data_IF_366672981305
#
_entry.id   IF_366672981305
#
_cell.length_a   1.000
_cell.length_b   1.000
_cell.length_c   1.000
_cell.angle_alpha   90.00
_cell.angle_beta   90.00
_cell.angle_gamma   90.00
#
_symmetry.space_group_name_H-M   'P 1'
#
loop_
_entity.id
_entity.type
_entity.pdbx_description
1 polymer ?
#
# COMPACT_ATOMS: atom_id res chain seq x y z
N UNK A 1 -14.91 -60.40 -7.66
CA UNK A 1 -15.75 -59.47 -8.66
C UNK A 1 -15.59 -57.88 -7.69
N UNK A 2 -16.26 -57.68 -6.88
CA UNK A 2 -16.25 -56.48 -5.56
C UNK A 2 -14.52 -56.21 -5.72
N UNK A 3 -13.68 -57.02 -5.21
CA UNK A 3 -12.30 -56.35 -4.61
C UNK A 3 -11.98 -55.50 -6.70
N UNK A 4 -11.73 -56.31 -7.27
CA UNK A 4 -11.36 -55.63 -8.60
C UNK A 4 -11.72 -54.32 -8.88
N UNK A 5 -13.48 -53.87 -8.51
CA UNK A 5 -14.23 -53.32 -9.02
C UNK A 5 -13.94 -51.76 -7.83
N UNK A 6 -13.32 -52.41 -6.83
CA UNK A 6 -12.66 -51.37 -5.52
C UNK A 6 -11.48 -50.78 -5.79
N UNK A 7 -11.02 -51.85 -6.66
CA UNK A 7 -9.71 -51.59 -7.04
C UNK A 7 -9.30 -50.19 -8.37
N UNK A 8 -10.54 -50.61 -9.04
CA UNK A 8 -10.22 -49.93 -10.23
C UNK A 8 -10.91 -48.37 -10.10
N UNK A 9 -11.97 -47.89 -8.61
CA UNK A 9 -12.73 -46.88 -7.92
C UNK A 9 -11.60 -46.18 -7.62
N UNK A 10 -10.61 -46.71 -6.85
CA UNK A 10 -9.65 -46.55 -6.49
C UNK A 10 -8.72 -45.57 -7.21
N UNK A 11 -7.91 -46.44 -8.67
CA UNK A 11 -7.23 -45.63 -9.33
C UNK A 11 -7.92 -44.56 -10.05
N UNK A 12 -9.11 -44.22 -10.55
CA UNK A 12 -9.61 -43.63 -10.99
C UNK A 12 -9.89 -42.10 -9.95
N UNK A 13 -10.05 -42.46 -8.86
CA UNK A 13 -10.31 -41.02 -8.18
C UNK A 13 -8.53 -40.57 -7.76
N UNK A 14 -7.71 -41.66 -7.97
CA UNK A 14 -6.41 -41.41 -7.71
C UNK A 14 -5.79 -40.42 -9.28
N UNK A 15 -6.40 -41.14 -10.58
CA UNK A 15 -6.25 -40.07 -11.64
C UNK A 15 -7.36 -38.55 -11.56
N UNK A 16 -8.15 -38.61 -11.52
CA UNK A 16 -8.48 -37.32 -11.03
C UNK A 16 -8.32 -35.79 -10.25
N UNK A 17 -7.22 -36.43 -9.48
CA UNK A 17 -6.76 -35.39 -8.46
C UNK A 17 -5.58 -34.78 -9.40
N UNK A 18 -5.17 -34.65 -10.98
CA UNK A 18 -4.32 -34.12 -11.54
C UNK A 18 -4.52 -33.05 -12.59
N UNK A 19 -5.15 -31.80 -12.00
CA UNK A 19 -5.59 -30.75 -12.88
C UNK A 19 -5.56 -29.62 -12.01
N UNK A 20 -5.41 -28.73 -11.11
CA UNK A 20 -5.89 -27.53 -10.99
C UNK A 20 -4.85 -26.61 -11.63
N UNK A 21 -4.79 -26.66 -13.08
CA UNK A 21 -4.62 -25.45 -13.60
C UNK A 21 -4.76 -24.22 -12.89
N UNK A 22 -3.91 -23.49 -11.66
CA UNK A 22 -3.96 -22.14 -11.39
C UNK A 22 -3.69 -21.28 -12.90
N UNK A 23 -4.65 -20.70 -13.09
CA UNK A 23 -4.48 -19.27 -14.38
C UNK A 23 -3.49 -18.48 -13.87
N UNK A 24 -2.14 -18.85 -14.41
CA UNK A 24 -1.09 -17.47 -13.70
C UNK A 24 -1.84 -16.27 -14.00
N UNK A 25 -1.93 -15.07 -12.82
CA UNK A 25 -1.93 -14.04 -13.07
C UNK A 25 -1.21 -13.46 -14.20
N UNK A 26 -1.47 -12.92 -14.95
CA UNK A 26 -1.18 -11.90 -16.01
C UNK A 26 -0.65 -10.25 -15.49
N UNK A 27 0.47 -9.96 -15.32
CA UNK A 27 0.55 -8.29 -15.20
C UNK A 27 0.38 -7.66 -16.43
N UNK A 28 -0.56 -6.32 -16.39
CA UNK A 28 -0.34 -5.35 -17.58
C UNK A 28 0.20 -5.00 -17.00
N UNK A 29 1.48 -4.10 -17.56
CA UNK A 29 2.43 -3.22 -17.22
C UNK A 29 2.95 -2.20 -17.79
N UNK A 30 2.89 -0.85 -17.71
CA UNK A 30 3.37 0.33 -18.52
C UNK A 30 3.95 1.57 -17.96
N UNK A 31 3.89 2.50 -18.79
CA UNK A 31 4.43 3.72 -18.30
C UNK A 31 3.86 4.97 -19.06
N UNK A 32 3.49 6.00 -18.08
CA UNK A 32 2.80 7.02 -18.20
C UNK A 32 4.20 7.93 -19.52
N UNK A 33 3.47 9.22 -19.93
CA UNK A 33 4.17 10.12 -20.85
C UNK A 33 4.86 10.47 -19.65
N UNK A 34 4.52 10.56 -18.92
CA UNK A 34 5.63 11.87 -17.53
C UNK A 34 5.82 10.88 -16.78
N UNK A 35 6.58 9.46 -17.42
CA UNK A 35 7.56 8.14 -16.86
C UNK A 35 6.98 7.53 -15.59
N UNK A 36 5.37 7.58 -14.77
CA UNK A 36 5.11 7.26 -13.58
C UNK A 36 4.71 5.36 -14.41
N UNK A 37 5.41 4.48 -13.87
CA UNK A 37 4.96 3.18 -14.22
C UNK A 37 4.37 2.68 -13.41
N UNK A 38 3.79 1.74 -14.06
CA UNK A 38 2.29 0.92 -13.25
C UNK A 38 2.67 -0.90 -14.03
N UNK A 39 2.02 -1.28 -12.69
CA UNK A 39 1.42 -2.92 -12.79
C UNK A 39 0.55 -2.85 -12.58
N UNK A 40 -0.70 -3.85 -13.13
CA UNK A 40 -1.86 -3.56 -12.66
C UNK A 40 -2.16 -5.47 -12.82
N UNK A 41 -2.59 -6.02 -11.95
CA UNK A 41 -2.65 -7.43 -11.87
C UNK A 41 -4.20 -7.70 -11.05
N UNK A 42 -5.04 -8.46 -12.36
CA UNK A 42 -6.29 -8.78 -12.08
C UNK A 42 -6.47 -9.66 -11.68
N UNK A 43 -7.10 -9.53 -10.65
CA UNK A 43 -7.51 -11.10 -9.54
C UNK A 43 -8.60 -11.75 -10.10
N UNK A 44 -8.74 -13.12 -10.54
CA UNK A 44 -9.46 -13.79 -10.82
C UNK A 44 -10.58 -13.78 -9.81
N UNK A 45 -10.59 -13.38 -8.66
CA UNK A 45 -11.57 -14.00 -7.73
C UNK A 45 -12.77 -12.02 -7.55
N UNK A 46 -13.84 -12.55 -7.68
CA UNK A 46 -14.26 -11.37 -7.60
C UNK A 46 -15.10 -10.82 -6.53
N UNK A 47 -13.58 -10.32 -5.77
CA UNK A 47 -13.96 -9.75 -4.33
C UNK A 47 -14.30 -8.10 -4.45
N UNK A 48 -14.32 -7.75 -5.56
CA UNK A 48 -15.17 -6.43 -5.85
C UNK A 48 -14.23 -5.28 -4.99
N UNK A 49 -12.96 -5.51 -5.30
CA UNK A 49 -12.08 -4.41 -4.20
C UNK A 49 -10.71 -4.64 -4.92
N UNK A 50 -10.13 -3.40 -4.94
CA UNK A 50 -9.36 -2.62 -5.32
C UNK A 50 -8.12 -2.20 -4.23
N UNK A 51 -6.70 -2.55 -4.44
CA UNK A 51 -5.85 -2.42 -3.81
C UNK A 51 -4.91 -1.48 -4.51
N UNK A 52 -4.01 0.03 -4.09
CA UNK A 52 -3.41 0.87 -4.53
C UNK A 52 -1.85 0.34 -3.75
N UNK A 53 -0.83 0.88 -4.37
CA UNK A 53 0.70 0.51 -3.34
C UNK A 53 0.97 1.15 -4.64
N UNK A 54 1.52 2.62 -3.94
CA UNK A 54 2.60 3.68 -4.93
C UNK A 54 3.86 3.39 -4.29
N UNK A 55 5.15 2.83 -4.66
CA UNK A 55 6.47 2.95 -4.45
C UNK A 55 7.30 4.31 -5.08
N UNK A 56 7.59 5.19 -4.20
CA UNK A 56 8.68 6.49 -4.34
C UNK A 56 10.24 5.62 -4.15
N UNK A 57 10.93 5.44 -5.54
CA UNK A 57 12.14 5.24 -5.44
C UNK A 57 13.16 6.40 -4.86
N UNK A 58 12.93 6.67 -3.85
CA UNK A 58 13.77 7.21 -2.78
C UNK A 58 13.50 7.17 -1.69
N UNK A 59 14.21 7.06 -0.63
CA UNK A 59 14.36 6.38 0.78
C UNK A 59 15.60 6.85 1.47
N UNK A 60 15.64 6.27 2.55
CA UNK A 60 17.00 6.92 3.30
C UNK A 60 18.58 6.81 3.04
N UNK A 61 18.80 6.31 2.08
CA UNK A 61 20.09 6.34 0.88
C UNK A 61 20.74 7.25 0.48
N UNK A 62 18.96 7.78 -0.09
CA UNK A 62 19.05 9.33 -0.69
C UNK A 62 19.08 10.69 -0.18
N UNK A 63 19.52 10.97 1.40
CA UNK A 63 19.54 11.74 2.31
C UNK A 63 20.88 12.29 2.00
N UNK A 64 21.09 13.41 1.94
CA UNK A 64 22.36 14.12 2.51
C UNK A 64 22.96 14.50 4.15
N UNK A 65 23.92 14.52 4.46
CA UNK A 65 24.21 14.85 5.98
C UNK A 65 23.61 15.79 6.62
N UNK A 66 22.56 16.45 5.60
CA UNK A 66 22.09 17.89 6.76
C UNK A 66 20.26 17.49 6.18
N UNK A 67 19.86 16.22 5.59
CA UNK A 67 18.79 15.44 5.11
C UNK A 67 18.41 14.37 6.29
N UNK A 68 19.46 13.97 7.24
CA UNK A 68 19.04 12.90 8.09
C UNK A 68 17.61 12.68 8.64
N UNK A 69 17.04 11.72 8.21
CA UNK A 69 15.12 11.20 8.49
C UNK A 69 14.16 12.15 7.09
N UNK A 70 14.75 12.54 6.67
CA UNK A 70 13.56 13.66 6.00
C UNK A 70 13.30 12.79 5.27
N UNK A 71 13.24 11.59 4.70
CA UNK A 71 12.76 10.51 3.61
C UNK A 71 11.62 10.16 4.18
N UNK A 72 11.66 9.76 5.78
CA UNK A 72 10.56 9.77 6.74
C UNK A 72 9.47 10.84 7.27
N UNK A 73 10.05 11.68 7.58
CA UNK A 73 9.89 13.09 7.91
C UNK A 73 8.79 13.33 6.39
N UNK A 74 9.12 12.93 4.82
CA UNK A 74 8.01 13.58 4.30
C UNK A 74 6.89 12.66 4.25
N UNK A 75 7.36 11.03 4.26
CA UNK A 75 6.22 10.12 4.27
C UNK A 75 5.49 10.90 5.21
N UNK A 76 5.56 10.82 6.75
CA UNK A 76 4.77 11.32 7.71
C UNK A 76 4.03 12.81 7.16
N UNK A 77 4.67 13.64 6.58
CA UNK A 77 3.90 14.91 6.03
C UNK A 77 2.82 14.98 4.98
N UNK A 78 2.58 13.79 4.19
CA UNK A 78 2.17 12.91 2.94
C UNK A 78 0.90 13.02 3.59
N UNK A 79 0.73 12.55 4.92
CA UNK A 79 -0.65 11.97 5.27
C UNK A 79 -1.46 13.79 5.79
N UNK A 80 -0.73 14.68 5.75
CA UNK A 80 -1.00 15.84 6.33
C UNK A 80 -2.00 17.08 5.18
N UNK A 81 -1.92 18.55 5.88
CA UNK A 81 -2.62 19.30 4.38
C UNK A 81 -2.31 18.80 2.85
N UNK A 82 -3.37 18.72 2.20
CA UNK A 82 -3.18 18.57 0.88
C UNK A 82 -3.87 19.81 0.29
N UNK A 83 -3.86 19.99 -1.10
CA UNK A 83 -4.41 21.23 -2.02
C UNK A 83 -6.16 21.21 -1.91
N UNK A 84 -6.71 19.83 -1.51
CA UNK A 84 -8.04 20.06 -1.36
C UNK A 84 -8.38 19.45 0.06
N UNK A 85 -7.35 19.52 1.21
CA UNK A 85 -7.71 18.95 2.17
C UNK A 85 -7.22 19.62 3.27
N UNK A 86 -7.12 20.67 3.34
CA UNK A 86 -6.64 22.20 4.47
C UNK A 86 -6.63 21.49 5.45
N UNK A 87 -7.37 20.76 6.29
CA UNK A 87 -6.91 20.31 7.75
C UNK A 87 -6.13 19.08 7.39
N UNK A 88 -6.02 18.47 6.90
CA UNK A 88 -5.29 17.25 6.44
C UNK A 88 -6.32 15.94 5.74
N UNK A 89 -5.78 15.11 4.93
CA UNK A 89 -6.35 14.50 4.20
C UNK A 89 -6.92 13.20 5.57
N UNK A 90 -6.44 12.92 6.25
CA UNK A 90 -6.34 11.82 7.76
C UNK A 90 -7.72 12.15 8.05
N UNK A 91 -8.33 13.32 8.58
CA UNK A 91 -9.57 13.65 9.52
C UNK A 91 -10.63 13.19 8.04
N UNK A 92 -10.53 13.27 6.53
CA UNK A 92 -11.41 13.10 5.50
C UNK A 92 -11.38 11.21 5.39
N UNK A 93 -10.05 10.67 4.98
CA UNK A 93 -10.30 9.29 5.05
C UNK A 93 -10.92 8.63 6.00
N UNK A 94 -10.74 8.96 7.55
CA UNK A 94 -11.00 8.67 8.83
C UNK A 94 -12.81 9.06 8.80
N UNK A 95 -13.31 9.77 8.63
CA UNK A 95 -15.00 10.33 8.02
C UNK A 95 -15.64 9.16 7.01
N UNK A 96 -14.34 8.71 6.33
CA UNK A 96 -15.31 7.77 4.75
C UNK A 96 -14.78 6.60 5.35
N UNK A 97 -14.62 6.21 6.56
CA UNK A 97 -14.42 4.79 7.28
C UNK A 97 -13.15 4.40 6.50
N UNK A 98 -11.85 4.87 6.51
CA UNK A 98 -10.86 4.40 6.43
C UNK A 98 -9.69 4.40 7.84
N UNK A 99 -9.44 3.01 8.42
CA UNK A 99 -8.58 3.24 9.32
C UNK A 99 -6.62 2.97 8.92
N UNK A 100 -6.69 3.77 9.87
CA UNK A 100 -4.65 3.90 9.59
C UNK A 100 -3.95 1.98 10.19
N UNK A 101 -3.36 1.97 9.45
CA UNK A 101 -3.23 0.43 9.62
C UNK A 101 -4.02 -0.59 8.75
N UNK A 102 -5.09 -0.35 8.46
CA UNK A 102 -5.58 -1.26 7.54
C UNK A 102 -6.21 -1.05 6.36
N UNK A 103 -6.70 0.23 6.14
CA UNK A 103 -6.72 0.71 5.30
C UNK A 103 -6.03 1.39 4.07
N UNK A 104 -4.74 1.91 5.20
CA UNK A 104 -3.64 2.76 4.72
C UNK A 104 -2.76 2.59 5.75
N UNK A 105 -1.77 2.73 5.11
CA UNK A 105 -0.06 2.69 5.76
C UNK A 105 0.99 3.13 4.87
N UNK A 106 2.17 3.69 5.39
CA UNK A 106 3.10 4.01 4.62
C UNK A 106 4.87 3.59 5.57
N UNK A 107 5.79 3.30 4.98
CA UNK A 107 7.04 2.87 5.48
C UNK A 107 8.00 3.71 4.45
N UNK A 108 8.82 4.43 5.37
CA UNK A 108 9.88 4.42 4.37
C UNK A 108 11.40 3.69 5.05
N UNK A 109 11.98 2.94 3.82
CA UNK A 109 13.75 2.41 4.47
C UNK A 109 14.52 2.67 3.18
N UNK A 110 15.66 2.44 3.46
CA UNK A 110 16.95 2.65 2.75
C UNK A 110 16.63 3.09 1.16
N UNK A 111 15.68 2.66 0.19
CA UNK A 111 16.21 2.53 -1.00
C UNK A 111 14.03 3.00 -1.81
N UNK A 112 13.67 3.02 -0.48
CA UNK A 112 12.30 3.27 -1.05
C UNK A 112 11.03 3.97 -0.14
N UNK A 113 10.04 5.23 -0.66
CA UNK A 113 8.95 4.81 0.46
C UNK A 113 7.93 4.50 -0.46
N UNK A 114 7.07 3.71 0.48
CA UNK A 114 5.58 3.19 0.23
C UNK A 114 5.02 3.22 0.99
N UNK A 115 3.89 3.57 -0.26
CA UNK A 115 2.28 3.80 0.33
C UNK A 115 1.32 3.19 -0.06
N UNK A 116 0.28 2.37 0.61
CA UNK A 116 -0.25 1.41 0.37
C UNK A 116 -1.57 2.00 0.77
N UNK A 117 -2.53 1.41 0.02
CA UNK A 117 -4.02 1.89 0.20
C UNK A 117 -5.08 0.89 -0.04
N UNK A 118 -5.64 -0.05 0.55
CA UNK A 118 -6.54 -0.87 0.80
C UNK A 118 -8.06 -0.31 0.69
N UNK A 119 -8.67 0.59 0.25
CA UNK A 119 -9.74 1.25 0.51
C UNK A 119 -11.14 0.47 1.07
N UNK A 120 -11.96 0.94 1.81
CA UNK A 120 -13.36 0.61 2.44
C UNK A 120 -14.47 0.02 1.20
N UNK A 121 -15.00 -0.80 0.39
CA UNK A 121 -15.25 -1.77 -0.02
C UNK A 121 -16.45 -0.12 -0.76
N UNK A 122 -17.15 0.79 -0.74
CA UNK A 122 -17.56 1.68 -1.08
C UNK A 122 -16.88 2.77 -2.12
N UNK A 123 -15.82 2.41 -1.50
CA UNK A 123 -14.40 3.30 -2.47
C UNK A 123 -14.15 2.50 -3.66
N UNK A 124 -13.79 2.99 -4.86
CA UNK A 124 -13.94 2.73 -6.30
C UNK A 124 -12.08 2.99 -6.51
N UNK A 125 -11.99 2.46 -7.49
CA UNK A 125 -10.40 3.33 -8.17
C UNK A 125 -10.09 4.35 -8.15
N UNK A 126 -11.25 5.29 -8.72
CA UNK A 126 -11.21 6.26 -9.44
C UNK A 126 -11.02 7.52 -7.82
N UNK A 127 -11.65 6.80 -6.73
CA UNK A 127 -11.58 8.17 -5.80
C UNK A 127 -10.54 7.42 -5.09
N UNK A 128 -10.20 6.29 -5.30
CA UNK A 128 -9.06 5.97 -4.27
C UNK A 128 -7.43 6.62 -4.87
N UNK A 129 -7.51 6.51 -6.21
CA UNK A 129 -6.64 7.07 -7.26
C UNK A 129 -6.33 8.81 -6.65
N UNK A 130 -7.52 9.44 -6.59
CA UNK A 130 -7.82 10.89 -6.06
C UNK A 130 -7.01 10.76 -4.70
N UNK A 131 -7.70 9.71 -3.76
CA UNK A 131 -6.42 9.80 -2.30
C UNK A 131 -5.16 9.90 -2.77
N UNK A 132 -4.64 9.02 -3.58
CA UNK A 132 -3.15 9.05 -4.15
C UNK A 132 -2.59 10.16 -4.29
N UNK A 133 -3.55 10.75 -5.40
CA UNK A 133 -3.15 12.20 -5.99
C UNK A 133 -2.48 13.42 -4.84
N UNK A 134 -3.71 13.16 -4.33
CA UNK A 134 -3.67 14.44 -3.14
C UNK A 134 -2.62 14.25 -2.36
N UNK A 135 -2.07 13.32 -1.94
CA UNK A 135 -0.66 12.89 -0.95
C UNK A 135 0.32 13.06 -1.55
N UNK A 136 0.80 12.18 -2.63
CA UNK A 136 1.67 11.96 -3.59
C UNK A 136 1.91 13.30 -4.15
N UNK A 137 1.20 14.11 -5.11
CA UNK A 137 1.20 14.76 -6.04
C UNK A 137 1.01 16.26 -5.12
N UNK A 138 -0.03 16.63 -4.28
CA UNK A 138 -0.47 17.92 -3.34
C UNK A 138 -0.21 18.11 -2.30
N UNK A 139 0.59 17.16 -1.70
CA UNK A 139 1.09 17.77 -0.25
C UNK A 139 1.82 19.21 -0.06
N UNK A 140 1.24 19.77 0.95
CA UNK A 140 1.60 20.95 0.98
C UNK A 140 2.80 21.21 2.01
N UNK A 141 2.92 20.56 3.08
CA UNK A 141 3.93 20.04 3.97
C UNK A 141 4.41 21.43 4.60
N UNK A 142 3.14 22.03 5.00
CA UNK A 142 3.10 23.21 6.10
C UNK A 142 4.12 23.50 7.39
N UNK A 143 4.52 24.21 7.85
CA UNK A 143 5.52 24.04 9.03
C UNK A 143 4.21 24.11 9.87
N UNK A 144 2.93 24.57 10.55
CA UNK A 144 2.12 24.62 11.38
C UNK A 144 1.86 22.52 11.27
N UNK A 145 1.72 21.69 10.05
CA UNK A 145 1.78 20.40 10.19
C UNK A 145 3.07 20.17 11.07
N UNK A 146 3.78 20.30 10.46
CA UNK A 146 5.08 19.91 11.21
C UNK A 146 5.80 20.35 12.80
N UNK A 147 5.16 21.22 13.35
CA UNK A 147 5.39 21.21 14.52
C UNK A 147 4.36 20.14 15.38
N UNK A 148 3.77 19.63 14.62
CA UNK A 148 2.77 18.98 15.55
C UNK A 148 3.05 17.38 15.52
N UNK A 149 3.33 17.23 14.01
CA UNK A 149 4.18 15.69 13.33
C UNK A 149 5.77 15.55 14.01
N UNK A 150 6.30 16.57 14.20
CA UNK A 150 7.93 16.14 14.49
C UNK A 150 7.23 15.81 15.82
N UNK A 151 6.73 16.09 16.93
CA UNK A 151 6.50 14.87 18.08
C UNK A 151 5.78 14.07 17.76
N UNK A 152 5.12 13.18 17.18
CA UNK A 152 5.07 12.19 16.77
C UNK A 152 6.11 11.37 16.31
N UNK A 153 7.26 11.61 15.42
CA UNK A 153 8.19 11.12 15.07
C UNK A 153 9.01 10.87 16.28
N UNK A 154 9.51 12.15 17.18
CA UNK A 154 10.27 11.95 18.29
C UNK A 154 9.81 10.67 19.21
N UNK A 155 8.60 10.81 19.69
CA UNK A 155 7.97 9.26 20.11
C UNK A 155 8.24 7.88 19.54
N UNK A 156 7.85 7.63 18.02
CA UNK A 156 8.18 6.74 17.37
C UNK A 156 9.77 6.49 17.93
N UNK A 157 10.83 7.25 17.78
CA UNK A 157 12.32 7.53 17.73
C UNK A 157 12.42 6.57 18.95
N UNK A 158 12.00 7.08 20.34
CA UNK A 158 12.44 6.87 21.33
C UNK A 158 11.42 5.99 21.65
N UNK A 159 10.57 5.26 20.86
CA UNK A 159 9.92 3.88 21.33
C UNK A 159 11.40 2.52 21.07
N UNK A 160 11.46 3.09 19.33
CA UNK A 160 12.42 2.34 18.57
C UNK A 160 13.67 1.75 19.28
N UNK A 161 14.15 2.98 20.52
CA UNK A 161 15.48 2.55 20.63
C UNK A 161 15.42 2.08 22.44
N UNK A 162 14.16 2.10 22.41
CA UNK A 162 13.85 1.29 23.88
C UNK A 162 13.50 -0.08 24.00
N UNK A 163 13.17 -0.86 22.66
CA UNK A 163 13.17 -1.73 22.19
C UNK A 163 14.14 -2.62 21.96
N UNK A 164 15.25 -1.77 22.01
CA UNK A 164 16.53 -2.40 21.63
C UNK A 164 17.78 -2.47 22.91
N UNK A 165 16.75 -1.81 24.16
CA UNK A 165 17.83 -2.29 25.82
C UNK A 165 17.14 -3.54 26.15
#
# INVERSE_FOLDING_TARGET
>A
MELILRSIICILLFLISTTTFSNPLTPIQGQLENGLRYTVLPLHIQLKRVDVIMRVYAGAIDETENQSGVAHMVEHMAFRATESYSQGIMPYLHQQGWLRGKNYNAFTNQENTTYIYMPPKHFNLMQTLEVVKQMLFKAEIRAADWDSERKIILEEWRTRDSAKR
#
